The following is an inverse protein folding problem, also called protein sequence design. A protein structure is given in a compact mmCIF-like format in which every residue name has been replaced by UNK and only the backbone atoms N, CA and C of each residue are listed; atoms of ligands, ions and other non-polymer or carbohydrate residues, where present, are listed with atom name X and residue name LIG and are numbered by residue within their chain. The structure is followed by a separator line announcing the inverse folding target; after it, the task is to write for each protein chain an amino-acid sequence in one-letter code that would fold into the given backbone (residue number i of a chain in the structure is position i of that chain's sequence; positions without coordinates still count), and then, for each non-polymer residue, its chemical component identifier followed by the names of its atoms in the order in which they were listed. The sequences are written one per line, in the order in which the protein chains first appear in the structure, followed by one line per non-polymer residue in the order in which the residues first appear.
data_IF_688146274351
#
_entry.id   IF_688146274351
#
_cell.length_a   1.000
_cell.length_b   1.000
_cell.length_c   1.000
_cell.angle_alpha   90.00
_cell.angle_beta   90.00
_cell.angle_gamma   90.00
#
_symmetry.space_group_name_H-M   'P 1'
#
loop_
_entity.id
_entity.type
_entity.pdbx_description
1 polymer ?
#
# COMPACT_ATOMS: atom_id res chain seq x y z
N UNK A 1 10.62 27.27 -12.72
CA UNK A 1 10.18 28.70 -12.69
C UNK A 1 8.73 28.73 -11.29
N UNK A 2 7.71 28.34 -11.74
CA UNK A 2 6.51 28.49 -10.91
C UNK A 2 6.29 27.23 -9.64
N UNK A 3 7.51 26.41 -9.55
CA UNK A 3 7.72 25.00 -8.22
C UNK A 3 8.79 26.21 -7.40
N UNK A 4 9.55 27.03 -8.10
CA UNK A 4 10.23 27.21 -7.03
C UNK A 4 9.84 28.47 -6.20
N UNK A 5 9.02 29.44 -6.66
CA UNK A 5 8.12 29.71 -5.81
C UNK A 5 7.21 29.46 -4.75
N UNK A 6 6.41 28.79 -5.24
CA UNK A 6 5.64 28.01 -4.33
C UNK A 6 6.57 27.03 -3.17
N UNK A 7 7.80 26.52 -3.51
CA UNK A 7 8.82 25.88 -2.76
C UNK A 7 8.94 27.29 -1.57
N UNK A 8 9.28 28.01 -2.12
CA UNK A 8 9.70 29.44 -0.87
C UNK A 8 8.94 30.10 -0.23
N UNK A 9 7.65 30.19 -0.76
CA UNK A 9 6.53 30.53 0.04
C UNK A 9 5.80 29.93 1.21
N UNK A 10 6.52 28.39 1.07
CA UNK A 10 6.02 27.41 1.98
C UNK A 10 7.51 27.24 3.09
N UNK A 11 8.45 27.44 2.43
CA UNK A 11 9.69 27.81 3.48
C UNK A 11 9.45 28.73 4.14
N UNK A 12 9.21 29.96 3.71
CA UNK A 12 8.94 31.34 4.76
C UNK A 12 7.78 31.08 5.64
N UNK A 13 6.56 30.61 5.13
CA UNK A 13 5.51 30.42 6.11
C UNK A 13 6.25 29.67 7.26
N UNK A 14 6.66 28.35 6.77
CA UNK A 14 7.43 27.33 7.71
C UNK A 14 8.11 28.22 9.02
N UNK A 15 9.06 29.05 9.07
CA UNK A 15 10.20 29.99 9.38
C UNK A 15 9.26 31.04 10.09
N UNK A 16 8.06 31.69 9.97
CA UNK A 16 7.50 32.08 10.21
C UNK A 16 6.59 31.83 11.71
N UNK A 17 6.04 31.17 11.29
CA UNK A 17 5.39 30.18 12.50
C UNK A 17 6.32 29.32 13.71
N UNK A 18 7.72 28.85 12.86
CA UNK A 18 8.63 28.64 13.80
C UNK A 18 8.94 29.65 14.92
N UNK A 19 9.27 30.60 14.39
CA UNK A 19 9.33 32.23 14.91
C UNK A 19 7.92 32.50 15.98
N UNK A 20 7.24 32.55 15.65
CA UNK A 20 6.17 33.69 16.60
C UNK A 20 5.76 31.69 17.59
N UNK A 21 6.15 30.44 17.27
CA UNK A 21 6.24 29.28 18.45
C UNK A 21 7.36 29.44 19.26
N UNK A 22 8.42 30.39 18.98
CA UNK A 22 9.24 29.98 19.62
C UNK A 22 10.93 28.91 19.56
N UNK A 23 10.67 27.61 18.42
CA UNK A 23 11.16 26.67 17.92
C UNK A 23 11.59 26.70 16.96
N UNK A 24 12.33 27.89 16.42
CA UNK A 24 12.96 27.71 14.95
C UNK A 24 14.59 26.82 15.13
N UNK A 25 15.06 27.24 16.53
CA UNK A 25 16.57 26.15 16.64
C UNK A 25 15.96 24.44 17.54
N UNK A 26 14.87 24.36 17.76
CA UNK A 26 14.54 23.21 17.95
C UNK A 26 13.47 22.27 17.14
N UNK A 27 13.93 22.32 16.23
CA UNK A 27 13.42 21.45 14.74
C UNK A 27 15.00 20.39 14.45
N UNK A 28 14.13 19.46 14.77
CA UNK A 28 14.90 18.46 13.94
C UNK A 28 14.85 17.87 12.92
N UNK A 29 13.53 17.64 12.24
CA UNK A 29 13.32 17.35 10.90
C UNK A 29 11.85 17.77 10.54
N UNK A 30 11.60 17.51 9.46
CA UNK A 30 10.00 17.95 9.14
C UNK A 30 9.57 16.86 8.18
N UNK A 31 8.24 16.22 8.35
CA UNK A 31 8.10 15.25 7.70
C UNK A 31 7.15 15.51 7.47
N UNK A 32 7.03 14.92 5.63
CA UNK A 32 6.16 14.85 4.30
C UNK A 32 5.73 14.15 3.59
N UNK A 33 4.47 14.01 2.96
CA UNK A 33 4.11 13.04 2.18
C UNK A 33 5.19 13.49 0.21
N UNK A 34 6.21 13.69 0.45
CA UNK A 34 6.97 13.64 -0.55
C UNK A 34 6.46 14.18 -1.82
N UNK A 35 6.03 15.39 -1.98
CA UNK A 35 5.76 16.29 -2.72
C UNK A 35 6.60 17.34 -3.01
N UNK A 36 7.42 17.22 -4.34
CA UNK A 36 8.17 18.01 -4.39
C UNK A 36 8.39 19.46 -4.09
N UNK A 37 7.50 20.01 -4.33
CA UNK A 37 7.38 21.58 -3.88
C UNK A 37 7.71 21.64 -2.27
N UNK A 38 7.14 20.37 -1.61
CA UNK A 38 7.55 20.85 0.31
C UNK A 38 8.71 20.16 0.17
N UNK A 39 9.29 19.10 -0.59
CA UNK A 39 10.56 18.63 -0.13
C UNK A 39 11.70 19.75 -0.35
N UNK A 40 11.27 20.23 -1.55
CA UNK A 40 12.44 21.72 -1.91
C UNK A 40 12.58 23.01 -0.82
N UNK A 41 11.10 22.88 -0.55
CA UNK A 41 10.35 23.75 1.09
C UNK A 41 11.56 23.72 1.76
N UNK A 42 11.54 22.46 2.77
CA UNK A 42 12.28 22.15 3.81
C UNK A 42 13.45 22.29 4.17
N UNK A 43 14.22 21.46 2.55
CA UNK A 43 15.83 21.73 2.30
C UNK A 43 16.11 23.45 2.20
N UNK A 44 15.28 23.72 1.44
CA UNK A 44 15.68 25.19 1.37
C UNK A 44 15.69 26.01 2.52
N UNK A 45 15.10 25.54 3.72
CA UNK A 45 14.80 26.22 4.78
C UNK A 45 15.90 25.65 5.70
N UNK A 46 16.89 24.66 4.97
CA UNK A 46 17.97 24.07 5.92
C UNK A 46 17.31 23.35 6.58
N UNK A 47 16.67 22.45 7.06
CA UNK A 47 16.10 21.70 8.02
C UNK A 47 15.82 20.03 7.09
N UNK A 48 16.31 19.27 8.17
CA UNK A 48 16.11 17.55 7.73
C UNK A 48 14.71 17.32 6.83
N UNK A 49 14.27 16.19 6.05
CA UNK A 49 13.20 15.83 5.77
C UNK A 49 13.27 14.56 5.87
N UNK A 50 12.01 14.10 6.06
CA UNK A 50 11.97 12.68 6.49
C UNK A 50 10.65 12.59 5.50
N UNK A 51 10.45 11.54 4.36
CA UNK A 51 9.35 10.97 3.48
C UNK A 51 8.51 9.94 4.57
N UNK A 52 7.16 10.57 4.16
CA UNK A 52 6.19 9.48 4.74
C UNK A 52 6.18 8.26 4.40
N UNK A 53 6.30 7.39 5.14
CA UNK A 53 6.68 5.85 4.45
C UNK A 53 5.37 5.23 3.65
N UNK A 54 4.09 5.54 4.63
CA UNK A 54 3.00 5.35 3.79
C UNK A 54 2.71 5.95 2.82
N UNK A 55 3.01 7.00 2.86
CA UNK A 55 2.82 7.76 0.72
C UNK A 55 3.60 7.03 0.52
N UNK A 56 5.06 6.50 0.32
CA UNK A 56 5.89 6.09 -0.34
C UNK A 56 5.57 4.61 -0.80
N UNK A 57 5.03 3.92 0.39
CA UNK A 57 4.27 2.51 0.42
C UNK A 57 2.96 2.38 -0.79
N UNK A 58 2.00 3.47 -0.61
CA UNK A 58 1.18 3.30 -1.82
C UNK A 58 1.44 3.57 -2.83
N UNK A 59 2.74 4.17 -3.30
CA UNK A 59 3.32 4.82 -4.63
C UNK A 59 4.25 3.17 -5.47
N UNK A 60 4.71 2.60 -4.37
CA UNK A 60 5.01 1.38 -4.57
C UNK A 60 4.02 0.44 -5.02
N UNK A 61 3.03 0.45 -4.14
CA UNK A 61 2.27 -0.90 -4.56
C UNK A 61 0.87 -0.24 -5.68
N UNK A 62 0.53 1.17 -5.56
CA UNK A 62 -0.30 1.24 -6.83
C UNK A 62 0.65 0.89 -8.19
N UNK A 63 1.80 1.29 -8.43
CA UNK A 63 2.48 0.43 -9.77
C UNK A 63 2.68 -0.91 -9.92
N UNK A 64 3.15 -1.68 -8.76
CA UNK A 64 2.48 -2.95 -8.62
C UNK A 64 1.16 -3.38 -8.92
N UNK A 65 0.23 -2.76 -8.34
CA UNK A 65 -1.09 -3.25 -9.25
C UNK A 65 -1.41 -2.81 -10.39
N UNK A 66 -1.12 -1.82 -11.10
CA UNK A 66 -0.91 -1.36 -12.61
C UNK A 66 -0.54 -2.52 -13.47
N UNK A 67 0.35 -3.18 -13.14
CA UNK A 67 0.58 -4.30 -13.99
C UNK A 67 -0.40 -5.43 -14.38
N UNK A 68 -1.18 -5.89 -13.40
CA UNK A 68 -2.60 -6.43 -13.16
C UNK A 68 -3.98 -5.69 -13.37
N UNK A 69 -3.81 -4.25 -13.75
CA UNK A 69 -5.27 -3.44 -13.63
C UNK A 69 -6.16 -4.08 -14.18
N UNK A 70 -5.76 -4.74 -15.61
CA UNK A 70 -7.24 -5.09 -16.55
C UNK A 70 -8.01 -6.19 -15.49
N UNK A 71 -7.40 -7.10 -14.82
CA UNK A 71 -8.26 -8.30 -13.99
C UNK A 71 -8.74 -7.53 -12.71
N UNK A 72 -8.36 -6.42 -12.33
CA UNK A 72 -8.50 -5.57 -11.12
C UNK A 72 -9.68 -4.91 -11.77
N UNK A 73 -9.99 -4.07 -12.95
CA UNK A 73 -10.96 -4.15 -13.17
C UNK A 73 -12.11 -4.13 -13.59
N UNK A 74 -12.20 -5.58 -14.41
CA UNK A 74 -13.04 -6.88 -14.25
C UNK A 74 -13.57 -6.81 -12.99
N UNK A 75 -12.67 -7.56 -12.21
CA UNK A 75 -13.09 -7.88 -10.65
C UNK A 75 -14.24 -6.65 -10.09
N UNK A 76 -13.86 -5.35 -10.24
CA UNK A 76 -13.93 -4.30 -9.86
C UNK A 76 -15.64 -3.78 -10.25
N UNK A 77 -15.84 -4.80 -11.73
CA UNK A 77 -17.15 -4.29 -12.56
C UNK A 77 -18.12 -5.43 -11.87
N UNK A 78 -17.45 -6.65 -11.56
CA UNK A 78 -18.02 -7.42 -10.82
C UNK A 78 -18.61 -6.82 -9.68
N UNK A 79 -18.08 -6.38 -9.04
CA UNK A 79 -18.41 -5.66 -7.28
C UNK A 79 -19.66 -4.52 -7.73
N UNK A 80 -19.17 -3.97 -8.68
CA UNK A 80 -19.93 -2.63 -8.79
C UNK A 80 -21.42 -3.24 -9.35
N UNK A 81 -21.58 -4.27 -10.18
CA UNK A 81 -22.95 -4.81 -10.87
C UNK A 81 -23.80 -5.82 -9.09
N UNK A 82 -22.93 -6.14 -8.34
CA UNK A 82 -23.58 -6.62 -7.29
C UNK A 82 -23.70 -5.53 -6.40
N UNK A 83 -23.25 -4.46 -6.49
CA UNK A 83 -23.37 -2.98 -5.28
C UNK A 83 -24.73 -2.13 -6.07
N UNK A 84 -24.83 -2.32 -7.49
CA UNK A 84 -25.90 -1.65 -8.05
C UNK A 84 -27.48 -2.25 -8.23
N UNK A 85 -27.39 -3.58 -8.34
CA UNK A 85 -28.42 -4.59 -8.34
C UNK A 85 -29.05 -5.14 -7.15
N UNK A 86 -29.81 -4.87 -6.73
CA UNK A 86 -30.31 -5.38 -5.37
C UNK A 86 -30.76 -6.84 -5.90
N UNK A 87 -31.19 -7.10 -6.81
CA UNK A 87 -31.71 -8.56 -7.01
C UNK A 87 -30.30 -9.51 -7.37
N UNK A 88 -29.26 -8.80 -7.73
CA UNK A 88 -27.95 -9.71 -8.03
C UNK A 88 -27.44 -9.63 -6.23
N UNK A 89 -27.45 -8.76 -5.40
CA UNK A 89 -27.08 -9.10 -4.37
C UNK A 89 -27.76 -10.16 -3.35
N UNK A 90 -29.19 -10.05 -3.90
CA UNK A 90 -30.40 -11.50 -3.12
C UNK A 90 -29.60 -12.71 -3.29
N UNK A 91 -29.63 -12.15 -4.67
CA UNK A 91 -29.28 -13.97 -5.21
C UNK A 91 -27.93 -14.29 -4.49
N UNK A 92 -26.75 -13.60 -4.78
CA UNK A 92 -25.10 -14.25 -4.05
C UNK A 92 -25.61 -14.20 -2.57
N UNK A 93 -26.63 -13.51 -1.41
CA UNK A 93 -26.51 -14.02 -0.67
C UNK A 93 -27.55 -15.72 -0.30
N UNK A 94 -28.36 -15.72 -0.94
CA UNK A 94 -28.74 -16.63 -1.50
C UNK A 94 -28.10 -18.03 -1.45
N UNK A 95 -27.00 -17.60 -2.76
CA UNK A 95 -25.93 -18.64 -2.95
C UNK A 95 -25.05 -18.79 -1.99
N UNK A 96 -24.59 -17.70 -1.19
CA UNK A 96 -23.89 -18.55 -0.27
C UNK A 96 -24.45 -19.05 1.06
N UNK A 97 -25.74 -19.08 1.36
CA UNK A 97 -26.56 -19.56 2.32
C UNK A 97 -26.55 -21.26 1.44
N UNK A 98 -26.58 -21.20 0.59
CA UNK A 98 -26.88 -22.97 -0.09
C UNK A 98 -25.72 -23.45 0.08
N UNK A 99 -24.53 -22.63 0.02
CA UNK A 99 -23.22 -23.41 0.12
C UNK A 99 -22.38 -23.30 1.69
N UNK A 100 -23.34 -22.97 2.50
CA UNK A 100 -22.66 -23.00 3.89
C UNK A 100 -21.32 -21.52 4.31
N UNK A 101 -21.96 -20.48 3.50
CA UNK A 101 -21.03 -19.29 3.53
C UNK A 101 -21.36 -18.41 4.69
N UNK A 102 -20.69 -17.97 5.45
CA UNK A 102 -21.00 -16.71 6.11
C UNK A 102 -21.68 -15.60 4.87
N UNK A 103 -22.56 -15.11 4.76
CA UNK A 103 -23.30 -13.61 4.37
C UNK A 103 -22.93 -12.60 4.39
N UNK A 104 -21.77 -12.22 3.73
CA UNK A 104 -20.96 -11.19 3.57
C UNK A 104 -21.51 -10.44 2.19
N UNK A 105 -20.99 -9.13 2.07
CA UNK A 105 -21.10 -7.91 0.88
C UNK A 105 -19.99 -8.05 0.21
N UNK A 106 -19.86 -7.87 -0.90
CA UNK A 106 -18.47 -7.58 -1.63
C UNK A 106 -17.90 -6.28 -1.08
N UNK A 107 -16.86 -6.06 -1.16
CA UNK A 107 -16.02 -4.63 -0.93
C UNK A 107 -15.97 -3.89 -2.21
N UNK A 108 -16.18 -2.58 -2.16
CA UNK A 108 -15.98 -1.56 -3.25
C UNK A 108 -14.46 -0.89 -3.03
N UNK A 109 -13.95 -1.43 -4.18
CA UNK A 109 -12.55 -0.80 -4.08
C UNK A 109 -12.80 1.24 -4.40
N UNK A 110 -12.17 1.70 -3.60
CA UNK A 110 -12.03 3.34 -3.75
C UNK A 110 -10.47 4.07 -4.24
N UNK A 111 -10.61 4.44 -5.62
CA UNK A 111 -9.34 4.89 -6.22
C UNK A 111 -7.88 4.98 -5.81
N UNK A 112 -8.63 6.08 -4.29
CA UNK A 112 -7.85 7.06 -3.83
C UNK A 112 -6.57 6.14 -2.99
N UNK A 113 -6.95 4.68 -2.72
CA UNK A 113 -6.12 4.15 -1.57
C UNK A 113 -6.32 2.74 -1.75
N UNK A 114 -5.02 2.02 -2.49
CA UNK A 114 -4.67 0.54 -2.67
C UNK A 114 -5.24 -0.11 -1.80
N UNK A 115 -5.36 0.55 -0.31
CA UNK A 115 -6.04 -0.81 0.73
C UNK A 115 -7.37 -1.65 0.08
N UNK A 116 -8.12 -0.26 -0.30
CA UNK A 116 -9.67 -0.71 -0.74
C UNK A 116 -9.70 -1.90 -1.93
N UNK A 117 -8.21 -1.60 -2.78
CA UNK A 117 -8.03 -2.74 -3.50
C UNK A 117 -8.22 -4.11 -3.55
N UNK A 118 -6.85 -3.90 -2.47
CA UNK A 118 -6.74 -5.28 -1.59
C UNK A 118 -8.06 -5.87 -1.13
N UNK A 119 -8.53 -5.00 -0.34
CA UNK A 119 -9.79 -5.86 0.45
C UNK A 119 -10.94 -6.33 -0.61
N UNK A 120 -11.09 -5.90 -1.66
CA UNK A 120 -11.99 -5.62 -2.78
C UNK A 120 -11.69 -7.30 -3.85
N UNK A 121 -10.32 -7.47 -3.51
CA UNK A 121 -9.99 -8.55 -4.46
C UNK A 121 -9.75 -10.20 -3.36
N UNK A 122 -9.56 -9.88 -1.89
CA UNK A 122 -9.59 -10.61 -0.92
C UNK A 122 -10.99 -10.81 -0.99
N UNK A 123 -11.64 -10.03 -0.37
CA UNK A 123 -13.08 -10.22 -0.57
C UNK A 123 -13.92 -11.36 -1.40
N UNK A 124 -13.70 -11.19 -2.70
CA UNK A 124 -14.07 -11.44 -3.84
C UNK A 124 -13.75 -13.00 -4.00
N UNK A 125 -12.23 -13.19 -3.59
CA UNK A 125 -11.69 -14.59 -3.71
C UNK A 125 -12.23 -15.29 -2.18
N UNK A 126 -12.44 -14.32 -1.32
CA UNK A 126 -13.56 -15.49 -0.13
C UNK A 126 -14.73 -16.07 -0.93
N UNK A 127 -15.41 -15.06 -1.85
CA UNK A 127 -16.26 -15.53 -2.11
C UNK A 127 -16.66 -16.11 -3.57
N UNK A 128 -15.49 -16.63 -4.04
CA UNK A 128 -15.29 -17.28 -5.61
C UNK A 128 -16.23 -18.28 -6.08
N UNK A 129 -16.19 -19.09 -5.08
CA UNK A 129 -18.01 -20.02 -5.38
C UNK A 129 -19.39 -19.71 -5.75
N UNK A 130 -19.47 -18.85 -4.78
CA UNK A 130 -20.70 -18.17 -4.87
C UNK A 130 -20.57 -16.64 -6.16
N UNK A 131 -19.84 -16.37 -6.06
CA UNK A 131 -19.65 -15.23 -7.20
C UNK A 131 -19.86 -15.77 -8.57
N UNK A 132 -18.89 -16.72 -8.64
CA UNK A 132 -19.43 -17.97 -10.36
C UNK A 132 -20.75 -18.50 -10.20
N UNK A 133 -20.81 -18.80 -9.57
CA UNK A 133 -22.70 -19.66 -9.83
C UNK A 133 -23.38 -18.08 -9.72
N UNK A 134 -23.57 -17.38 -8.99
CA UNK A 134 -24.71 -16.75 -9.13
C UNK A 134 -24.20 -15.61 -10.18
N UNK A 135 -22.94 -14.98 -11.15
CA UNK A 135 -22.75 -14.52 -12.08
C UNK A 135 -23.40 -15.19 -13.30
N UNK A 136 -22.99 -16.73 -13.38
CA UNK A 136 -23.50 -17.76 -14.15
C UNK A 136 -25.24 -18.07 -14.86
N UNK A 137 -25.79 -17.06 -13.45
CA UNK A 137 -27.59 -17.79 -13.31
C UNK A 137 -27.57 -15.63 -13.93
N UNK A 138 -27.08 -14.89 -13.74
CA UNK A 138 -27.56 -13.91 -13.73
C UNK A 138 -26.53 -12.39 -14.80
N UNK A 139 -25.20 -12.82 -14.84
CA UNK A 139 -24.89 -11.96 -15.90
C UNK A 139 -23.25 -12.79 -16.11
N UNK A 140 -23.44 -13.82 -16.96
CA UNK A 140 -22.22 -14.54 -17.30
C UNK A 140 -21.14 -13.60 -18.09
N UNK A 141 -21.36 -12.50 -18.96
CA UNK A 141 -20.79 -11.84 -19.69
C UNK A 141 -19.22 -11.11 -18.54
N UNK A 142 -19.99 -10.75 -17.04
CA UNK A 142 -18.69 -10.35 -15.99
C UNK A 142 -17.79 -11.63 -15.60
N UNK A 143 -18.01 -12.91 -16.12
CA UNK A 143 -17.76 -13.89 -15.33
C UNK A 143 -16.04 -13.57 -15.82
N UNK A 144 -15.01 -13.67 -14.50
CA UNK A 144 -13.53 -14.12 -14.97
C UNK A 144 -13.22 -15.13 -15.45
N UNK A 145 -12.09 -15.24 -16.40
CA UNK A 145 -11.59 -16.96 -16.86
C UNK A 145 -10.94 -17.09 -16.07
N UNK A 146 -10.59 -18.68 -16.17
CA UNK A 146 -9.52 -19.35 -14.96
C UNK A 146 -8.23 -18.43 -14.79
N UNK A 147 -7.48 -18.25 -15.97
CA UNK A 147 -5.98 -17.37 -15.98
C UNK A 147 -7.06 -16.03 -15.00
N UNK A 148 -7.54 -15.08 -15.42
CA UNK A 148 -7.73 -13.73 -14.20
C UNK A 148 -7.97 -14.17 -13.02
N UNK A 149 -8.68 -15.28 -12.61
CA UNK A 149 -8.88 -15.78 -11.28
C UNK A 149 -7.55 -16.33 -10.75
N UNK A 150 -6.94 -16.88 -11.47
CA UNK A 150 -5.39 -17.36 -10.77
C UNK A 150 -4.48 -16.16 -10.51
N UNK A 151 -4.18 -14.96 -11.54
CA UNK A 151 -3.94 -13.95 -10.97
C UNK A 151 -4.21 -13.36 -9.71
N UNK A 152 -5.44 -13.11 -9.65
CA UNK A 152 -6.61 -12.24 -8.17
C UNK A 152 -5.80 -13.04 -7.25
N UNK A 153 -5.61 -14.62 -7.53
CA UNK A 153 -5.14 -15.23 -6.20
C UNK A 153 -4.08 -15.32 -5.88
N UNK A 154 -3.18 -15.19 -7.16
CA UNK A 154 -1.42 -14.91 -6.97
C UNK A 154 -0.83 -13.57 -5.99
N UNK A 155 -2.12 -12.57 -6.70
CA UNK A 155 -1.79 -11.11 -5.76
C UNK A 155 -2.52 -11.29 -4.40
N UNK A 156 -3.16 -11.37 -4.06
CA UNK A 156 -3.25 -11.50 -2.73
C UNK A 156 -2.40 -11.70 -1.58
N UNK A 157 -1.39 -12.50 -1.70
CA UNK A 157 -0.59 -13.11 -0.58
C UNK A 157 0.53 -12.24 -1.00
N UNK A 158 0.91 -11.81 -1.86
CA UNK A 158 1.79 -10.78 -2.42
C UNK A 158 1.66 -9.35 -1.31
N UNK A 159 0.42 -9.13 -1.63
CA UNK A 159 -0.10 -7.74 -1.54
C UNK A 159 -0.30 -7.36 -0.25
N UNK A 160 -0.80 -8.71 0.50
CA UNK A 160 -0.97 -8.86 1.81
C UNK A 160 0.28 -8.62 3.06
N UNK A 161 1.80 -8.80 1.93
CA UNK A 161 3.13 -8.35 3.18
C UNK A 161 2.87 -6.77 3.34
N UNK A 162 2.40 -5.89 2.10
CA UNK A 162 2.39 -4.57 1.74
C UNK A 162 1.14 -3.92 2.88
N UNK A 163 0.00 -4.60 3.01
CA UNK A 163 -0.97 -4.32 3.64
C UNK A 163 -0.85 -4.50 5.37
N UNK A 164 -0.43 -5.56 5.78
CA UNK A 164 -0.15 -5.60 7.28
C UNK A 164 1.10 -4.45 7.77
N UNK A 165 2.19 -4.13 6.75
CA UNK A 165 2.73 -3.13 7.34
C UNK A 165 2.11 -1.74 7.22
N UNK A 166 1.52 -1.23 5.85
CA UNK A 166 0.92 -0.17 6.10
C UNK A 166 -0.21 -0.40 7.03
N UNK A 167 -0.72 -1.18 7.53
CA UNK A 167 -1.79 -0.96 8.72
C UNK A 167 -1.32 -0.51 9.90
N UNK A 168 -0.29 -1.21 10.29
CA UNK A 168 0.66 -1.01 11.39
C UNK A 168 0.86 0.34 11.54
N UNK A 169 1.80 0.80 10.39
CA UNK A 169 2.24 1.94 10.38
C UNK A 169 1.08 2.78 10.82
N UNK A 170 -0.40 2.56 10.00
CA UNK A 170 -1.33 3.83 9.92
C UNK A 170 -2.04 3.66 11.62
N UNK A 171 -2.06 2.15 12.05
CA UNK A 171 -2.67 2.24 13.13
C UNK A 171 -2.22 2.74 14.62
N UNK A 172 -0.57 2.68 14.44
CA UNK A 172 -0.21 3.21 15.83
C UNK A 172 0.13 4.67 16.27
N UNK A 173 -0.58 5.03 17.76
CA UNK A 173 -0.45 6.25 18.29
C UNK A 173 1.11 5.97 18.98
N UNK A 174 2.15 5.50 18.63
CA UNK A 174 3.75 5.79 18.91
C UNK A 174 4.48 5.46 17.84
N UNK A 175 5.51 5.84 18.18
CA UNK A 175 6.84 5.98 17.02
C UNK A 175 6.82 5.10 16.36
N UNK A 176 6.56 5.45 14.87
CA UNK A 176 6.44 4.66 13.66
C UNK A 176 7.90 4.74 12.92
N UNK A 177 8.93 5.57 13.08
CA UNK A 177 9.76 5.94 12.45
C UNK A 177 11.15 4.95 12.55
N UNK A 178 11.39 4.25 14.03
CA UNK A 178 12.11 2.86 13.85
C UNK A 178 11.69 2.19 12.92
N UNK A 179 10.50 1.46 12.41
CA UNK A 179 10.07 0.46 11.91
C UNK A 179 10.32 0.84 10.55
N UNK A 180 11.07 1.73 10.18
CA UNK A 180 11.38 2.01 8.63
C UNK A 180 12.02 1.45 8.03
N UNK A 181 13.13 1.08 8.33
CA UNK A 181 14.52 0.31 8.25
C UNK A 181 13.93 -1.04 8.31
N UNK A 182 13.60 -2.03 9.52
CA UNK A 182 12.51 -2.91 9.69
C UNK A 182 11.61 -3.62 8.35
N UNK A 183 10.88 -2.53 8.49
CA UNK A 183 9.42 -3.08 7.40
C UNK A 183 10.08 -2.78 6.10
N UNK A 184 11.20 -1.87 5.55
CA UNK A 184 11.41 -1.59 4.10
C UNK A 184 12.59 -3.28 3.74
N UNK A 185 12.99 -3.63 4.73
CA UNK A 185 13.94 -4.45 4.98
C UNK A 185 13.23 -5.82 4.58
N UNK A 186 12.14 -6.11 5.12
CA UNK A 186 11.27 -7.57 5.35
C UNK A 186 10.58 -7.31 4.35
N UNK A 187 9.74 -6.41 3.81
CA UNK A 187 9.17 -6.39 2.70
C UNK A 187 10.28 -6.39 1.07
N UNK A 188 11.47 -6.06 1.16
CA UNK A 188 12.51 -6.47 0.21
C UNK A 188 12.72 -7.67 0.32
N UNK A 189 13.03 -8.17 1.14
CA UNK A 189 12.87 -9.76 1.39
C UNK A 189 11.90 -10.80 0.74
N UNK A 190 10.74 -10.38 1.47
CA UNK A 190 10.09 -10.70 1.18
C UNK A 190 9.52 -11.04 -0.31
N UNK A 191 9.71 -9.67 -1.28
CA UNK A 191 9.29 -10.16 -2.49
C UNK A 191 10.64 -10.17 -3.37
N UNK A 192 12.03 -10.56 -2.85
CA UNK A 192 13.14 -10.98 -3.26
C UNK A 192 12.77 -12.68 -3.39
N UNK A 193 12.42 -13.26 -2.35
CA UNK A 193 12.33 -14.51 -2.25
C UNK A 193 11.03 -15.57 -2.73
N UNK A 194 10.06 -14.17 -3.68
CA UNK A 194 9.37 -14.90 -4.91
C UNK A 194 9.76 -15.61 -5.81
N UNK A 195 9.71 -17.18 -5.61
CA UNK A 195 10.00 -17.98 -6.52
C UNK A 195 9.03 -17.63 -8.12
N UNK A 196 9.49 -16.40 -9.15
CA UNK A 196 8.44 -16.29 -10.02
C UNK A 196 8.43 -17.46 -11.01
N UNK A 197 9.07 -18.37 -11.28
CA UNK A 197 9.13 -19.78 -12.29
C UNK A 197 6.70 -20.18 -11.48
N UNK A 198 6.46 -20.18 -10.42
CA UNK A 198 4.86 -20.45 -9.94
C UNK A 198 4.02 -19.16 -10.53
N UNK A 199 3.67 -18.48 -11.02
CA UNK A 199 3.38 -17.01 -11.06
C UNK A 199 2.81 -17.36 -12.38
N UNK A 200 1.89 -16.50 -12.60
CA UNK A 200 1.32 -16.62 -13.93
C UNK A 200 2.46 -15.24 -14.71
N UNK A 201 2.01 -15.19 -15.68
CA UNK A 201 3.13 -14.03 -16.71
C UNK A 201 2.62 -12.70 -15.71
N UNK A 202 1.57 -12.34 -15.65
CA UNK A 202 1.16 -10.69 -15.10
C UNK A 202 0.95 -10.99 -14.02
N UNK A 203 0.63 -12.14 -13.01
CA UNK A 203 1.40 -11.69 -11.86
C UNK A 203 3.01 -11.67 -11.22
N UNK A 204 4.09 -12.52 -11.98
CA UNK A 204 5.42 -11.96 -12.57
C UNK A 204 5.93 -10.53 -12.53
N UNK A 205 4.73 -9.92 -13.71
CA UNK A 205 5.05 -8.61 -13.77
C UNK A 205 4.72 -7.63 -12.78
N UNK A 206 3.87 -8.22 -11.84
CA UNK A 206 3.65 -7.20 -10.72
C UNK A 206 4.51 -7.51 -9.68
N UNK A 207 5.16 -8.73 -9.60
CA UNK A 207 5.94 -9.00 -8.63
C UNK A 207 7.51 -8.22 -8.60
N UNK A 208 7.77 -8.45 -10.24
CA UNK A 208 9.11 -7.69 -10.64
C UNK A 208 9.04 -6.34 -10.48
N UNK A 209 7.43 -5.43 -10.64
CA UNK A 209 7.30 -4.38 -10.48
C UNK A 209 7.70 -3.34 -9.38
N UNK A 210 7.11 -4.90 -8.55
CA UNK A 210 7.28 -4.18 -7.09
C UNK A 210 8.59 -4.49 -5.94
N UNK A 211 9.03 -5.32 -6.59
CA UNK A 211 10.31 -5.37 -6.47
C UNK A 211 11.27 -4.02 -6.56
N UNK A 212 11.26 -3.70 -8.09
CA UNK A 212 11.64 -2.59 -8.60
C UNK A 212 11.28 -1.15 -8.15
N UNK A 213 9.85 -1.42 -7.80
CA UNK A 213 9.88 0.11 -6.70
C UNK A 213 9.81 -0.25 -5.34
N UNK A 214 10.35 -0.75 -4.61
CA UNK A 214 10.75 -1.01 -3.73
C UNK A 214 12.31 -0.68 -3.37
N UNK A 215 12.91 -1.21 -4.42
CA UNK A 215 14.25 -0.67 -4.36
C UNK A 215 14.44 0.58 -4.37
N UNK A 216 14.05 1.11 -5.41
CA UNK A 216 13.73 2.08 -6.25
C UNK A 216 13.36 3.75 -5.30
N UNK A 217 12.63 2.99 -4.26
CA UNK A 217 11.97 4.19 -3.35
C UNK A 217 12.65 4.18 -2.35
N UNK A 218 13.10 3.13 -1.55
CA UNK A 218 13.57 2.90 -0.17
C UNK A 218 15.20 2.89 -0.12
N UNK A 219 15.52 2.30 -0.99
CA UNK A 219 17.31 2.48 -1.46
C UNK A 219 17.59 3.32 -2.28
N UNK A 220 17.26 3.29 -3.70
CA UNK A 220 18.07 4.75 -4.34
C UNK A 220 17.91 5.99 -4.51
N UNK A 221 16.49 6.22 -3.48
CA UNK A 221 15.92 8.00 -3.83
C UNK A 221 16.35 8.14 -2.33
N UNK A 222 15.24 7.40 -1.08
CA UNK A 222 15.77 7.65 -0.26
C UNK A 222 16.82 7.07 1.20
N UNK A 223 17.47 6.26 0.51
CA UNK A 223 18.49 5.45 1.40
C UNK A 223 18.18 5.18 3.14
N UNK A 224 17.09 4.44 3.47
CA UNK A 224 16.92 4.55 4.23
C UNK A 224 17.27 3.61 5.83
N UNK A 225 18.85 3.01 5.15
CA UNK A 225 19.40 2.41 5.96
C UNK A 225 20.54 3.43 6.40
N UNK A 226 20.83 4.49 4.96
CA UNK A 226 21.84 5.48 6.05
C UNK A 226 21.45 6.38 6.04
N UNK A 227 20.26 6.64 6.49
CA UNK A 227 19.64 7.62 7.09
C UNK A 227 19.76 7.81 8.35
N UNK A 228 20.82 8.72 9.10
CA UNK A 228 20.91 9.10 10.35
C UNK A 228 19.42 8.71 11.24
N UNK A 229 18.48 9.45 10.91
CA UNK A 229 17.54 9.45 11.77
C UNK A 229 16.51 8.26 12.13
N UNK A 230 17.21 7.44 11.03
CA UNK A 230 16.06 6.59 10.66
C UNK A 230 17.13 5.59 11.76
N UNK A 231 18.06 5.32 11.19
CA UNK A 231 18.86 4.01 12.08
C UNK A 231 19.23 4.53 13.80
N UNK A 232 18.89 6.07 14.01
CA UNK A 232 19.72 6.24 15.92
C UNK A 232 17.69 5.71 15.95
N UNK A 233 16.54 6.12 15.33
CA UNK A 233 15.47 5.72 16.17
C UNK A 233 15.51 4.25 16.47
N UNK A 234 16.01 3.42 15.48
CA UNK A 234 15.69 2.09 14.89
C UNK A 234 16.38 0.96 16.00
N UNK A 235 17.90 2.05 16.25
CA UNK A 235 18.56 0.96 17.53
C UNK A 235 18.96 1.67 18.82
N UNK A 236 17.34 2.97 18.86
CA UNK A 236 17.24 3.33 20.39
C UNK A 236 15.86 2.42 20.77
N UNK A 237 15.58 1.80 19.69
CA UNK A 237 13.72 1.00 20.06
C UNK A 237 14.27 -0.34 20.62
N UNK A 238 13.84 -0.60 21.73
CA UNK A 238 13.96 -1.28 22.47
C UNK A 238 13.30 -2.89 22.45
N UNK A 239 12.36 -2.56 21.54
CA UNK A 239 11.35 -3.90 20.66
C UNK A 239 12.16 -4.63 19.60
N UNK A 240 13.34 -3.81 19.12
CA UNK A 240 14.34 -4.12 18.51
C UNK A 240 15.54 -4.98 18.77
N UNK A 241 15.93 -4.50 20.25
CA UNK A 241 17.07 -4.69 20.94
C UNK A 241 16.83 -6.48 21.07
N UNK A 242 15.64 -7.24 22.03
CA UNK A 242 15.37 -8.10 22.40
C UNK A 242 15.51 -9.46 21.74
N UNK A 243 15.65 -9.53 20.52
CA UNK A 243 15.89 -10.62 19.58
C UNK A 243 17.10 -10.62 19.57
N UNK A 244 18.14 -10.47 20.02
CA UNK A 244 19.50 -10.92 19.94
C UNK A 244 20.14 -11.93 21.41
N UNK A 245 19.02 -11.40 22.50
CA UNK A 245 19.82 -12.33 23.64
C UNK A 245 19.54 -13.47 23.81
N UNK A 246 18.89 -14.68 22.63
CA UNK A 246 18.86 -15.86 22.89
C UNK A 246 19.72 -16.84 21.62
N UNK A 247 20.65 -16.63 21.84
CA UNK A 247 21.67 -17.67 20.99
C UNK A 247 22.75 -17.52 21.74
#
# INVERSE_FOLDING_TARGET
MMDDIRAKICANFLKEEMEKWKISNKVTAIVSDNVNNIVAAVQSGGWRHIGCFTHTLNLVVQVGISEIQTTVTKVKNIVEFFKRSSQAQVKLQEMQKQMNLPVLKLKQDVVTRWNSTYDMLNRVVSRKDAVIATLALVRHELALNTTEWQVVQEAIPILKSFYEVATKISTEKQVSLSKVIVYSRLLHQHISNCNLEVYSPEAQKMITSLKAQVHRRFYDKSDVESNVLYAEDTILDPRFKKEVSET
#
